data_IF_734898869384
#
_entry.id   IF_734898869384
#
_cell.length_a   1.000
_cell.length_b   1.000
_cell.length_c   1.000
_cell.angle_alpha   90.00
_cell.angle_beta   90.00
_cell.angle_gamma   90.00
#
_symmetry.space_group_name_H-M   'P 1'
#
loop_
_entity.id
_entity.type
_entity.pdbx_description
1 polymer ?
#
# COMPACT_ATOMS: atom_id res chain seq x y z
N UNK A 1 -13.62 21.93 15.83
CA UNK A 1 -13.19 20.61 15.50
C UNK A 1 -15.10 20.25 14.70
N UNK A 2 -15.04 19.38 13.56
CA UNK A 2 -16.84 19.07 13.49
C UNK A 2 -17.75 17.95 14.30
N UNK A 3 -17.85 17.91 14.92
CA UNK A 3 -18.96 17.51 15.97
C UNK A 3 -19.55 16.13 15.92
N UNK A 4 -19.52 16.10 14.25
CA UNK A 4 -20.09 14.74 14.11
C UNK A 4 -19.30 13.55 13.35
N UNK A 5 -17.93 13.90 12.76
CA UNK A 5 -16.76 13.45 11.75
C UNK A 5 -15.54 13.72 12.09
N UNK A 6 -14.65 13.03 11.67
CA UNK A 6 -13.44 13.18 11.43
C UNK A 6 -12.96 14.49 11.16
N UNK A 7 -11.66 15.72 11.29
CA UNK A 7 -11.53 16.90 10.52
C UNK A 7 -10.97 16.29 9.76
N UNK A 8 -10.39 15.30 9.36
CA UNK A 8 -9.95 14.42 7.75
C UNK A 8 -11.15 14.45 6.79
N UNK A 9 -12.24 13.45 7.43
CA UNK A 9 -13.65 13.93 6.19
C UNK A 9 -13.72 14.96 5.74
N UNK A 10 -13.90 15.93 7.18
CA UNK A 10 -14.81 17.57 6.47
C UNK A 10 -13.14 17.97 5.89
N UNK A 11 -11.93 17.61 6.25
CA UNK A 11 -10.94 18.28 4.62
C UNK A 11 -11.22 17.75 3.47
N UNK A 12 -11.33 16.51 3.11
CA UNK A 12 -11.67 15.97 2.28
C UNK A 12 -12.72 16.19 1.29
N UNK A 13 -14.04 16.69 2.11
CA UNK A 13 -15.02 17.12 1.63
C UNK A 13 -15.05 18.23 0.70
N UNK A 14 -14.12 19.23 1.74
CA UNK A 14 -13.43 20.81 0.75
C UNK A 14 -12.68 20.62 -0.01
N UNK A 15 -11.98 19.46 -0.31
CA UNK A 15 -11.38 19.20 -1.63
C UNK A 15 -12.24 18.08 -2.82
N UNK A 16 -13.47 18.43 -2.22
CA UNK A 16 -14.38 18.15 -3.48
C UNK A 16 -14.91 16.56 -3.49
N UNK A 17 -14.44 15.87 -2.35
CA UNK A 17 -14.58 14.08 -2.61
C UNK A 17 -15.91 13.98 -1.97
N UNK A 18 -16.50 13.03 -2.23
CA UNK A 18 -17.58 12.24 -2.09
C UNK A 18 -17.52 11.32 -0.96
N UNK A 19 -17.64 11.13 0.25
CA UNK A 19 -17.38 10.37 1.20
C UNK A 19 -18.96 9.85 1.54
N UNK A 20 -19.82 9.59 0.95
CA UNK A 20 -20.70 8.90 1.25
C UNK A 20 -21.01 7.25 1.55
N UNK A 21 -20.21 6.58 0.70
CA UNK A 21 -19.91 5.26 0.92
C UNK A 21 -18.62 4.56 1.69
N UNK A 22 -17.94 5.93 1.99
CA UNK A 22 -16.76 5.68 3.21
C UNK A 22 -16.61 5.90 4.39
N UNK A 23 -17.42 7.47 4.55
CA UNK A 23 -17.48 7.73 6.14
C UNK A 23 -18.76 8.15 5.84
N UNK A 24 -19.84 7.42 6.39
CA UNK A 24 -20.87 7.86 6.26
C UNK A 24 -21.96 9.09 7.48
N UNK A 25 -21.10 9.19 8.27
CA UNK A 25 -20.91 10.19 9.03
C UNK A 25 -20.30 12.16 8.45
N UNK A 26 -19.67 11.86 7.47
CA UNK A 26 -19.06 13.30 6.69
C UNK A 26 -20.46 13.64 6.28
N UNK A 27 -20.37 15.18 6.39
CA UNK A 27 -21.40 16.33 6.11
C UNK A 27 -20.96 16.61 4.49
N UNK A 28 -22.13 17.39 4.23
CA UNK A 28 -21.68 18.00 3.04
C UNK A 28 -21.12 19.87 3.00
N UNK A 29 -20.44 19.76 2.05
CA UNK A 29 -19.94 20.95 2.04
C UNK A 29 -20.77 22.73 2.98
N UNK A 30 -21.89 22.42 2.43
CA UNK A 30 -23.18 23.21 3.02
C UNK A 30 -22.98 22.88 4.20
N UNK A 31 -23.56 21.70 5.07
CA UNK A 31 -23.50 21.61 6.25
C UNK A 31 -22.30 22.12 7.17
N UNK A 32 -21.11 21.61 6.72
CA UNK A 32 -19.99 22.31 7.68
C UNK A 32 -19.87 23.85 7.28
N UNK A 33 -20.14 24.37 6.62
CA UNK A 33 -19.93 26.13 6.64
C UNK A 33 -21.62 26.47 7.19
N UNK A 34 -22.44 25.95 7.40
CA UNK A 34 -23.42 26.30 8.35
C UNK A 34 -23.18 26.31 9.38
N UNK A 35 -22.62 24.58 9.72
CA UNK A 35 -21.99 24.86 11.47
C UNK A 35 -20.92 25.44 11.78
N UNK A 36 -20.09 25.94 11.03
CA UNK A 36 -18.37 26.77 11.70
C UNK A 36 -19.04 27.97 11.51
N UNK A 37 -20.19 28.42 10.79
CA UNK A 37 -20.05 30.19 10.60
C UNK A 37 -20.08 30.86 9.61
N UNK A 38 -19.40 32.19 10.14
CA UNK A 38 -19.04 33.32 9.43
C UNK A 38 -17.56 33.09 9.56
N UNK A 39 -17.24 32.94 10.26
CA UNK A 39 -15.65 32.54 10.83
C UNK A 39 -14.97 31.27 10.75
N UNK A 40 -15.46 30.40 9.63
CA UNK A 40 -15.33 29.23 9.01
C UNK A 40 -13.77 29.84 7.92
N UNK A 41 -12.80 29.49 8.82
CA UNK A 41 -11.37 29.26 8.04
C UNK A 41 -10.33 30.91 8.25
N UNK A 42 -10.64 31.11 9.17
CA UNK A 42 -10.54 32.37 9.85
C UNK A 42 -9.55 32.74 11.24
N UNK A 43 -9.28 31.23 11.11
CA UNK A 43 -8.46 30.48 12.64
C UNK A 43 -7.41 29.57 11.90
N UNK A 44 -6.08 29.09 12.58
CA UNK A 44 -5.38 28.54 12.14
C UNK A 44 -3.81 29.23 11.66
N UNK A 45 -4.08 28.22 10.60
CA UNK A 45 -2.49 28.42 9.68
C UNK A 45 -2.54 29.54 8.93
N UNK A 46 -1.90 30.31 8.60
CA UNK A 46 -2.00 31.40 7.14
C UNK A 46 -1.21 30.59 6.07
N UNK A 47 -2.44 31.74 5.11
CA UNK A 47 -1.87 31.10 3.79
C UNK A 47 -0.50 31.10 3.18
N UNK A 48 0.06 32.28 3.99
CA UNK A 48 1.35 32.83 3.44
C UNK A 48 2.64 31.39 4.43
N UNK A 49 2.36 31.11 5.70
CA UNK A 49 3.20 30.02 6.00
C UNK A 49 2.60 29.03 5.34
N UNK A 50 1.47 28.39 5.16
CA UNK A 50 1.42 27.45 3.97
C UNK A 50 2.57 27.18 2.69
N UNK A 51 2.51 28.68 2.01
CA UNK A 51 3.30 28.86 1.01
C UNK A 51 4.88 28.89 1.12
N UNK A 52 5.34 29.17 2.55
CA UNK A 52 6.97 29.61 3.04
C UNK A 52 7.22 28.15 3.06
N UNK A 53 6.52 27.32 3.38
CA UNK A 53 6.71 25.62 3.77
C UNK A 53 6.73 24.76 2.50
N UNK A 54 5.74 25.40 1.59
CA UNK A 54 5.48 24.38 0.06
C UNK A 54 7.30 25.12 -0.49
N UNK A 55 7.49 25.98 -0.31
CA UNK A 55 8.08 26.74 -0.98
C UNK A 55 9.71 26.35 -0.07
N UNK A 56 10.08 26.19 1.06
CA UNK A 56 11.20 25.29 1.65
C UNK A 56 11.35 23.75 1.31
N UNK A 57 10.32 23.48 0.63
CA UNK A 57 10.30 21.72 0.74
C UNK A 57 10.92 21.51 -0.56
N UNK A 58 10.09 22.55 -1.87
CA UNK A 58 10.65 22.42 -3.08
C UNK A 58 12.30 22.43 -3.36
N UNK A 59 13.07 23.54 -1.82
CA UNK A 59 14.46 24.29 -2.28
C UNK A 59 15.10 23.48 -1.21
N UNK A 60 14.25 22.69 -0.46
CA UNK A 60 14.97 21.41 0.56
C UNK A 60 16.22 20.65 -0.21
N UNK A 61 16.32 20.86 -1.46
CA UNK A 61 17.70 19.76 -2.22
C UNK A 61 17.65 20.33 -3.38
N UNK A 62 18.77 21.05 -3.83
CA UNK A 62 18.86 21.72 -4.84
C UNK A 62 19.10 20.99 -6.04
N UNK A 63 19.06 19.64 -5.54
CA UNK A 63 19.23 18.76 -7.41
C UNK A 63 18.37 18.11 -7.25
N UNK A 64 17.28 18.15 -6.34
CA UNK A 64 16.02 17.63 -6.62
C UNK A 64 15.06 18.61 -7.39
N UNK A 65 14.22 18.16 -8.49
CA UNK A 65 13.03 18.97 -8.92
C UNK A 65 11.97 19.12 -8.84
N UNK A 66 11.55 18.22 -7.61
CA UNK A 66 10.30 18.03 -7.03
C UNK A 66 10.30 18.15 -5.73
N UNK A 67 8.96 18.40 -5.09
CA UNK A 67 8.66 18.14 -3.86
C UNK A 67 8.37 17.03 -3.46
N UNK A 68 8.64 16.55 -1.92
CA UNK A 68 8.91 15.15 -1.57
C UNK A 68 8.33 15.75 -0.50
N UNK A 69 6.81 14.48 -0.46
CA UNK A 69 6.02 14.71 1.61
C UNK A 69 6.76 13.96 2.70
N UNK A 70 8.28 13.59 2.23
CA UNK A 70 8.89 12.73 3.75
C UNK A 70 9.58 14.27 4.18
N UNK A 71 9.93 15.05 3.10
CA UNK A 71 10.76 16.25 3.67
C UNK A 71 9.23 17.20 3.70
N UNK A 72 8.20 17.12 3.43
CA UNK A 72 7.25 18.31 3.95
C UNK A 72 7.12 17.77 4.93
N UNK A 73 6.58 16.65 5.93
CA UNK A 73 6.51 16.71 7.01
C UNK A 73 7.68 16.86 8.01
N UNK A 74 8.98 16.25 7.51
CA UNK A 74 9.66 17.26 8.38
C UNK A 74 10.20 18.88 8.45
N UNK A 75 10.22 19.39 6.81
CA UNK A 75 9.96 20.71 7.12
C UNK A 75 8.56 21.19 7.96
N UNK A 76 7.93 21.12 8.17
CA UNK A 76 6.26 21.25 8.93
C UNK A 76 6.86 21.47 10.58
N UNK A 77 7.39 19.85 10.49
CA UNK A 77 7.33 19.64 11.91
C UNK A 77 8.64 20.55 12.58
N UNK A 78 9.87 21.09 12.46
CA UNK A 78 10.65 21.71 12.12
C UNK A 78 10.19 23.00 12.03
N UNK A 79 9.34 23.96 11.34
CA UNK A 79 8.26 25.21 11.68
C UNK A 79 7.53 25.45 12.30
N UNK A 80 6.53 24.33 12.95
CA UNK A 80 6.07 24.49 14.01
C UNK A 80 6.64 24.35 15.17
N UNK A 81 7.63 23.78 15.47
CA UNK A 81 8.50 24.26 16.61
C UNK A 81 9.13 25.31 16.49
N UNK A 82 9.42 26.07 15.70
CA UNK A 82 10.37 27.52 15.63
C UNK A 82 8.89 28.47 15.38
N UNK A 83 7.67 28.00 15.21
CA UNK A 83 6.64 29.24 15.52
C UNK A 83 6.17 29.93 17.01
N UNK A 84 6.76 28.63 18.41
CA UNK A 84 6.83 28.62 18.95
C UNK A 84 4.90 29.13 19.56
N UNK A 85 4.39 28.49 19.18
CA UNK A 85 3.02 27.64 19.22
C UNK A 85 2.26 28.18 20.77
N UNK A 86 1.52 28.02 21.70
CA UNK A 86 1.24 27.62 22.79
C UNK A 86 0.88 26.41 22.83
N UNK A 87 1.55 25.61 24.07
CA UNK A 87 2.40 23.64 23.96
C UNK A 87 1.13 23.16 23.54
N UNK A 88 -0.24 23.40 24.05
CA UNK A 88 -1.88 22.28 22.90
C UNK A 88 -1.81 22.66 21.78
N UNK A 89 -1.25 23.55 21.44
CA UNK A 89 -1.80 24.09 19.44
C UNK A 89 -0.47 23.42 19.19
N UNK A 90 0.73 23.27 19.35
CA UNK A 90 1.99 22.95 18.75
C UNK A 90 1.94 21.37 18.98
N UNK A 91 1.45 20.83 19.92
CA UNK A 91 1.12 19.59 20.18
C UNK A 91 0.24 18.87 19.01
N UNK A 92 -0.85 19.54 19.21
CA UNK A 92 -2.39 19.51 18.46
C UNK A 92 -1.70 19.72 16.85
N UNK A 93 -0.83 20.32 16.31
CA UNK A 93 -0.24 20.55 14.91
C UNK A 93 0.74 19.34 14.81
N UNK A 94 1.24 18.91 16.02
CA UNK A 94 2.15 18.04 15.22
C UNK A 94 2.09 16.33 15.36
N UNK A 95 0.50 16.27 16.20
CA UNK A 95 -0.23 15.15 15.97
C UNK A 95 -0.96 15.05 14.41
N UNK A 96 -1.01 16.00 14.43
CA UNK A 96 -1.77 16.17 12.80
C UNK A 96 -1.00 15.59 11.65
N UNK A 97 0.35 16.02 11.57
CA UNK A 97 1.74 15.04 11.08
C UNK A 97 1.83 13.69 11.30
N UNK A 98 1.64 13.21 12.65
CA UNK A 98 2.42 11.74 13.03
C UNK A 98 1.41 10.84 12.88
N UNK A 99 -0.15 11.46 13.45
CA UNK A 99 -0.76 10.58 13.25
C UNK A 99 -2.27 10.52 12.00
N UNK A 100 -2.08 11.34 11.42
CA UNK A 100 -3.25 11.49 10.28
C UNK A 100 -1.91 11.49 9.10
N UNK A 101 -1.28 12.48 8.71
CA UNK A 101 -1.00 12.33 7.47
C UNK A 101 0.28 11.46 7.64
N UNK A 102 1.41 10.99 8.30
CA UNK A 102 2.33 9.81 8.04
C UNK A 102 2.09 8.61 7.90
N UNK A 103 0.66 8.06 9.04
CA UNK A 103 0.63 6.39 8.44
C UNK A 103 -0.49 7.31 7.12
N UNK A 104 -1.33 7.47 7.02
CA UNK A 104 -1.87 7.29 5.55
C UNK A 104 -0.65 7.47 4.07
N UNK A 105 -0.06 8.57 4.42
CA UNK A 105 0.80 8.35 3.74
C UNK A 105 2.22 7.03 3.21
N UNK A 106 2.20 6.82 4.45
CA UNK A 106 3.05 5.30 4.49
C UNK A 106 2.14 3.94 3.98
N UNK A 107 0.91 4.08 4.17
CA UNK A 107 -0.16 2.67 2.71
C UNK A 107 -0.35 3.66 1.69
N UNK A 108 -0.16 4.58 1.20
CA UNK A 108 -0.54 5.12 0.21
C UNK A 108 0.82 4.90 -0.92
N UNK A 109 2.07 5.41 -0.23
CA UNK A 109 3.56 4.78 -0.72
C UNK A 109 3.79 3.96 -0.67
N UNK A 110 3.51 2.88 0.47
CA UNK A 110 3.87 1.65 0.27
C UNK A 110 2.91 0.29 -0.69
N UNK A 111 1.65 0.95 -0.77
CA UNK A 111 0.64 0.31 -2.32
C UNK A 111 2.01 0.42 -3.63
N UNK A 112 2.18 1.60 -3.87
CA UNK A 112 2.83 2.01 -4.87
C UNK A 112 4.08 1.51 -5.15
N UNK A 113 5.24 1.60 -4.25
CA UNK A 113 6.39 0.69 -4.17
C UNK A 113 5.77 -0.81 -3.96
N UNK A 114 4.95 -1.14 -3.84
CA UNK A 114 4.18 -2.59 -4.28
C UNK A 114 4.16 -3.01 -5.28
N UNK A 115 3.30 -2.02 -5.73
CA UNK A 115 2.39 -2.40 -7.05
C UNK A 115 4.04 -2.14 -8.19
N UNK A 116 4.81 -1.39 -7.79
CA UNK A 116 5.89 -1.12 -9.20
C UNK A 116 6.41 -2.49 -8.67
N UNK A 117 6.88 -2.94 -7.53
CA UNK A 117 7.68 -4.12 -7.47
C UNK A 117 6.99 -5.77 -8.23
N UNK A 118 5.68 -5.47 -7.82
CA UNK A 118 4.61 -6.77 -7.92
C UNK A 118 4.77 -6.71 -10.18
N UNK A 119 4.94 -5.79 -10.74
CA UNK A 119 5.19 -5.58 -12.44
C UNK A 119 6.26 -5.98 -12.60
N UNK A 120 7.56 -6.17 -11.64
CA UNK A 120 8.74 -7.03 -11.87
C UNK A 120 8.50 -8.68 -12.09
N UNK A 121 7.48 -8.82 -11.08
CA UNK A 121 7.35 -10.54 -10.84
C UNK A 121 6.00 -11.27 -11.63
N UNK A 122 5.80 -10.62 -12.62
CA UNK A 122 4.75 -11.51 -13.16
C UNK A 122 4.99 -13.41 -12.89
N UNK A 123 6.42 -13.91 -12.54
CA UNK A 123 6.56 -14.93 -12.25
C UNK A 123 6.31 -15.32 -10.96
N UNK A 124 6.32 -14.41 -10.21
CA UNK A 124 5.60 -14.67 -8.73
C UNK A 124 5.01 -14.61 -8.92
N UNK A 125 4.23 -13.73 -9.19
CA UNK A 125 2.38 -14.18 -8.98
C UNK A 125 2.08 -15.24 -9.60
N UNK A 126 2.59 -15.51 -10.56
CA UNK A 126 2.65 -17.29 -10.83
C UNK A 126 2.55 -18.12 -10.46
N UNK A 127 3.98 -18.20 -9.88
CA UNK A 127 4.04 -19.10 -8.71
C UNK A 127 3.25 -19.26 -7.09
N UNK A 128 2.56 -18.18 -6.83
CA UNK A 128 1.59 -17.97 -5.83
C UNK A 128 0.39 -18.96 -6.75
N UNK A 129 0.08 -18.40 -7.92
CA UNK A 129 -1.23 -18.65 -8.25
C UNK A 129 -0.99 -20.19 -8.40
N UNK A 130 -0.30 -20.65 -9.14
CA UNK A 130 -0.52 -22.38 -9.73
C UNK A 130 0.04 -22.93 -8.10
N UNK A 131 0.80 -22.69 -7.31
CA UNK A 131 0.66 -23.78 -6.09
C UNK A 131 -0.55 -23.26 -4.91
N UNK A 132 -1.08 -22.08 -5.60
CA UNK A 132 -2.58 -22.19 -4.55
C UNK A 132 -3.39 -22.99 -5.28
N UNK A 133 -3.26 -22.72 -7.06
CA UNK A 133 -4.56 -24.27 -7.02
C UNK A 133 -4.14 -25.13 -6.83
N UNK A 134 -2.79 -25.55 -7.14
CA UNK A 134 -2.06 -27.15 -6.72
C UNK A 134 -2.53 -27.93 -5.23
N UNK A 135 -2.46 -26.48 -4.56
CA UNK A 135 -3.26 -26.91 -2.88
C UNK A 135 -4.59 -26.94 -2.96
N UNK A 136 -4.93 -26.06 -3.31
CA UNK A 136 -6.59 -25.90 -3.50
C UNK A 136 -7.22 -27.14 -3.80
N UNK A 137 -6.94 -27.77 -5.15
CA UNK A 137 -6.61 -28.90 -5.38
C UNK A 137 -7.19 -30.30 -5.04
N UNK A 138 -5.80 -30.34 -4.31
CA UNK A 138 -5.25 -31.60 -3.70
C UNK A 138 -6.18 -31.46 -2.03
N UNK A 139 -6.56 -30.11 -1.57
CA UNK A 139 -7.44 -29.99 -0.27
C UNK A 139 -8.62 -30.81 -0.69
N UNK A 140 -9.31 -30.12 -1.92
CA UNK A 140 -10.83 -30.45 -2.29
C UNK A 140 -11.25 -31.99 -2.50
N UNK A 141 -9.96 -32.38 -3.19
CA UNK A 141 -10.09 -34.10 -3.77
C UNK A 141 -9.92 -35.05 -1.99
N UNK A 142 -9.24 -34.40 -1.50
CA UNK A 142 -9.06 -35.09 0.18
C UNK A 142 -7.47 -36.10 -0.10
N UNK A 143 -6.81 -35.60 -0.67
CA UNK A 143 -5.40 -36.13 -1.59
C UNK A 143 -4.28 -35.67 -0.56
N UNK A 144 -3.17 -35.94 -0.15
CA UNK A 144 -1.72 -35.86 0.07
C UNK A 144 -1.33 -35.11 -1.11
N UNK A 145 -0.27 -33.97 -0.92
CA UNK A 145 0.31 -33.54 -2.07
C UNK A 145 1.91 -33.72 -1.26
N UNK A 146 3.08 -34.42 -2.66
CA UNK A 146 4.06 -34.63 -2.75
C UNK A 146 4.91 -33.02 -3.63
N UNK A 147 5.44 -32.81 -2.55
CA UNK A 147 6.18 -31.21 -3.50
C UNK A 147 7.37 -32.42 -3.97
N UNK A 148 7.51 -31.79 -5.19
CA UNK A 148 8.15 -32.31 -6.58
C UNK A 148 9.87 -32.14 -6.08
N UNK A 149 10.33 -30.49 -4.89
CA UNK A 149 10.79 -29.90 -5.26
C UNK A 149 11.79 -30.52 -4.40
N UNK A 150 10.99 -30.38 -2.94
CA UNK A 150 11.68 -30.76 -1.79
C UNK A 150 11.29 -32.20 -0.84
N UNK A 151 10.44 -32.73 -1.48
CA UNK A 151 9.78 -34.13 -1.30
C UNK A 151 9.43 -34.35 -0.22
N UNK A 152 8.35 -33.22 0.66
CA UNK A 152 7.51 -32.93 1.55
C UNK A 152 6.22 -33.34 1.48
N UNK A 153 5.50 -33.89 2.35
CA UNK A 153 4.28 -34.41 2.28
C UNK A 153 3.39 -33.70 2.83
N UNK A 154 2.36 -32.84 2.47
CA UNK A 154 1.45 -31.98 2.70
C UNK A 154 -0.27 -33.03 2.61
N UNK A 155 -0.28 -33.25 4.36
CA UNK A 155 -1.51 -33.94 4.29
C UNK A 155 -2.60 -32.80 4.29
N UNK A 156 -3.88 -33.02 4.31
CA UNK A 156 -4.90 -32.10 4.36
C UNK A 156 -5.17 -30.88 5.25
N UNK A 157 -4.88 -31.48 6.68
CA UNK A 157 -4.56 -30.16 7.19
C UNK A 157 -3.58 -29.01 7.28
N UNK A 158 -2.01 -29.68 6.68
CA UNK A 158 -1.38 -29.14 6.20
C UNK A 158 -1.88 -28.10 4.71
N UNK A 159 -2.05 -28.50 3.66
CA UNK A 159 -2.45 -28.20 2.92
C UNK A 159 -3.44 -27.16 3.31
N UNK A 160 -4.49 -27.09 4.04
CA UNK A 160 -5.30 -25.92 5.18
C UNK A 160 -4.51 -25.24 5.31
N UNK A 161 -3.50 -25.29 6.42
CA UNK A 161 -2.77 -24.51 6.61
C UNK A 161 -2.11 -23.48 5.79
N UNK A 162 -1.23 -23.47 4.82
CA UNK A 162 -0.88 -22.88 3.64
C UNK A 162 -1.50 -21.95 2.92
N UNK A 163 -3.02 -22.59 2.47
CA UNK A 163 -3.72 -22.26 2.14
C UNK A 163 -4.44 -20.78 2.98
N UNK A 164 -4.37 -21.28 4.08
CA UNK A 164 -4.87 -20.07 4.87
C UNK A 164 -4.03 -18.64 4.66
N UNK A 165 -2.51 -18.61 4.85
CA UNK A 165 -1.28 -17.60 4.89
C UNK A 165 -1.91 -17.08 3.52
N UNK A 166 -2.50 -17.11 2.43
CA UNK A 166 -2.79 -16.71 1.37
C UNK A 166 -4.24 -16.30 1.17
N UNK A 167 -5.45 -16.47 1.97
CA UNK A 167 -6.59 -16.16 1.97
C UNK A 167 -6.75 -15.39 3.20
N UNK A 168 -6.24 -15.62 4.34
CA UNK A 168 -6.82 -14.89 5.58
C UNK A 168 -6.27 -13.23 5.24
N UNK A 169 -5.09 -12.93 4.47
CA UNK A 169 -4.91 -11.45 4.37
C UNK A 169 -5.73 -10.77 3.26
N UNK A 170 -6.79 -11.69 2.92
CA UNK A 170 -7.40 -11.26 1.74
C UNK A 170 -8.92 -10.44 2.47
N UNK A 171 -9.45 -11.69 3.56
CA UNK A 171 -10.57 -11.69 4.62
C UNK A 171 -11.59 -12.90 3.64
N UNK A 172 -10.85 -13.92 3.31
CA UNK A 172 -11.96 -14.46 2.74
C UNK A 172 -13.11 -15.29 3.38
N UNK A 173 -14.22 -15.18 3.70
CA UNK A 173 -15.17 -15.53 4.56
C UNK A 173 -15.79 -17.00 4.08
N UNK A 174 -15.38 -17.44 3.26
CA UNK A 174 -15.96 -19.15 2.91
C UNK A 174 -14.71 -19.78 2.12
N UNK A 175 -13.89 -19.94 2.45
CA UNK A 175 -12.52 -20.99 2.61
C UNK A 175 -13.10 -21.75 1.10
N UNK A 176 -13.91 -22.81 1.60
CA UNK A 176 -14.32 -23.63 0.68
C UNK A 176 -14.54 -23.32 -0.61
N UNK A 177 -15.62 -22.28 -0.25
CA UNK A 177 -16.39 -22.18 -1.82
C UNK A 177 -15.53 -21.38 -2.87
N UNK A 178 -14.56 -20.52 -2.24
CA UNK A 178 -13.86 -19.91 -2.63
C UNK A 178 -12.40 -20.85 -3.49
N UNK A 179 -12.05 -21.80 -2.55
CA UNK A 179 -11.09 -22.44 -3.31
C UNK A 179 -11.81 -23.64 -4.32
N UNK A 180 -13.26 -23.91 -4.19
CA UNK A 180 -13.84 -24.14 -5.50
C UNK A 180 -14.21 -24.02 -6.79
N UNK A 181 -14.38 -22.62 -6.32
CA UNK A 181 -14.70 -21.39 -7.49
C UNK A 181 -13.01 -21.57 -8.44
N UNK A 182 -12.10 -21.27 -7.56
CA UNK A 182 -10.63 -21.07 -8.52
C UNK A 182 -10.27 -22.58 -9.02
N UNK A 183 -10.29 -23.60 -8.51
CA UNK A 183 -10.37 -24.46 -9.23
C UNK A 183 -10.78 -25.19 -10.62
N UNK A 184 -12.24 -25.22 -10.12
CA UNK A 184 -12.91 -24.51 -11.74
C UNK A 184 -12.81 -23.78 -12.77
N UNK A 185 -12.33 -22.97 -11.84
CA UNK A 185 -12.10 -22.03 -13.13
C UNK A 185 -10.82 -22.27 -13.73
N UNK A 186 -9.66 -22.45 -13.39
CA UNK A 186 -8.33 -23.24 -14.20
C UNK A 186 -8.49 -24.62 -14.59
N UNK A 187 -9.21 -25.69 -14.09
CA UNK A 187 -9.56 -26.68 -15.00
C UNK A 187 -10.14 -25.89 -16.17
N UNK A 188 -11.44 -25.03 -16.46
CA UNK A 188 -11.94 -25.37 -17.30
C UNK A 188 -10.37 -24.20 -18.44
N UNK A 189 -10.09 -23.16 -17.80
CA UNK A 189 -9.23 -22.78 -18.78
C UNK A 189 -8.05 -23.60 -19.38
N UNK A 190 -7.49 -24.35 -18.29
CA UNK A 190 -6.66 -25.57 -18.82
C UNK A 190 -7.30 -26.34 -20.22
N UNK A 191 -8.06 -26.81 -19.71
CA UNK A 191 -9.10 -27.76 -20.71
C UNK A 191 -9.31 -26.65 -22.16
N UNK A 192 -9.56 -25.97 -22.00
CA UNK A 192 -9.35 -24.69 -23.42
C UNK A 192 -8.36 -24.32 -24.20
N UNK A 193 -6.90 -24.52 -23.06
CA UNK A 193 -5.63 -23.81 -23.27
C UNK A 193 -4.63 -25.00 -23.91
N UNK A 194 -4.44 -26.14 -23.39
CA UNK A 194 -3.39 -26.84 -23.98
C UNK A 194 -3.24 -27.62 -22.74
N UNK A 195 -3.68 -27.65 -21.66
CA UNK A 195 -3.15 -27.91 -20.09
C UNK A 195 -2.65 -26.57 -19.66
N UNK A 196 -2.37 -25.53 -20.37
CA UNK A 196 -1.55 -24.54 -19.94
C UNK A 196 -2.64 -23.67 -18.57
N UNK A 197 -1.98 -23.08 -17.58
CA UNK A 197 -2.57 -22.62 -16.51
C UNK A 197 -2.87 -21.34 -17.30
N UNK A 198 -3.69 -20.38 -16.84
CA UNK A 198 -4.31 -19.42 -17.22
C UNK A 198 -2.73 -18.25 -16.48
N UNK A 199 -2.86 -16.64 -16.82
CA UNK A 199 -1.69 -16.04 -16.23
C UNK A 199 -2.69 -15.72 -14.86
N UNK A 200 -2.05 -15.37 -13.87
CA UNK A 200 -2.81 -15.34 -12.27
C UNK A 200 -3.70 -14.03 -12.35
N UNK A 201 -3.02 -13.24 -13.28
CA UNK A 201 -3.96 -11.97 -13.51
C UNK A 201 -5.10 -12.04 -14.17
N UNK A 202 -5.62 -12.94 -14.67
CA UNK A 202 -6.75 -13.04 -15.63
C UNK A 202 -8.16 -13.64 -14.91
N UNK A 203 -8.05 -13.80 -13.54
CA UNK A 203 -9.44 -13.62 -12.80
C UNK A 203 -9.07 -12.88 -11.62
N UNK A 204 -9.85 -11.79 -11.65
CA UNK A 204 -9.77 -10.28 -10.90
C UNK A 204 -9.68 -11.37 -9.04
N UNK A 205 -10.79 -12.16 -8.76
CA UNK A 205 -10.67 -12.37 -7.51
C UNK A 205 -9.29 -13.28 -6.58
N UNK A 206 -8.87 -14.48 -7.47
CA UNK A 206 -7.18 -14.24 -6.70
C UNK A 206 -6.49 -13.42 -7.28
N UNK A 207 -6.14 -13.15 -8.20
CA UNK A 207 -5.21 -12.02 -7.96
C UNK A 207 -5.46 -10.70 -6.98
N UNK A 208 -6.87 -10.30 -6.47
CA UNK A 208 -6.76 -9.78 -5.67
C UNK A 208 -6.06 -10.07 -4.13
N UNK A 209 -6.08 -11.58 -4.16
CA UNK A 209 -6.33 -12.48 -2.69
C UNK A 209 -4.59 -12.61 -2.68
N UNK A 210 -3.65 -12.61 -3.81
CA UNK A 210 -2.68 -13.31 -4.54
C UNK A 210 -1.81 -11.47 -3.90
N UNK A 211 -2.48 -10.53 -4.98
CA UNK A 211 -1.78 -8.99 -4.28
C UNK A 211 -1.80 -8.69 -2.85
N UNK A 212 -3.21 -8.71 -2.13
CA UNK A 212 -2.97 -8.80 -0.47
C UNK A 212 -1.85 -9.53 -0.40
N UNK A 213 -1.74 -11.31 -0.14
CA UNK A 213 -0.91 -12.04 0.25
C UNK A 213 0.68 -11.39 -0.05
N UNK A 214 1.39 -10.71 -1.03
CA UNK A 214 2.14 -9.92 -1.35
C UNK A 214 2.35 -9.18 -0.72
N UNK A 215 1.43 -8.20 -0.54
CA UNK A 215 1.51 -7.04 0.55
C UNK A 215 1.74 -7.03 2.01
N UNK A 216 0.98 -7.90 2.40
CA UNK A 216 1.32 -8.66 3.84
C UNK A 216 2.88 -8.88 3.86
N UNK A 217 3.75 -9.74 3.22
CA UNK A 217 5.39 -9.95 3.13
C UNK A 217 6.00 -9.03 2.57
N UNK A 218 6.13 -8.29 3.65
CA UNK A 218 7.66 -7.13 3.49
C UNK A 218 8.90 -7.93 3.20
N UNK A 219 8.95 -8.61 3.33
CA UNK A 219 10.58 -9.08 4.35
C UNK A 219 10.87 -9.78 2.25
N UNK A 220 9.97 -10.39 1.93
CA UNK A 220 10.42 -10.53 0.71
C UNK A 220 10.66 -9.23 -0.72
N UNK A 221 10.05 -7.97 -0.21
CA UNK A 221 10.75 -6.94 -0.99
C UNK A 221 11.97 -6.74 -0.70
N UNK A 222 12.36 -6.86 0.17
CA UNK A 222 13.18 -5.99 0.83
C UNK A 222 14.65 -6.06 0.17
N UNK A 223 14.83 -7.53 -0.74
CA UNK A 223 15.95 -7.45 -1.77
C UNK A 223 15.67 -6.59 -2.97
N UNK A 224 15.06 -6.53 -3.50
CA UNK A 224 15.15 -5.62 -4.61
C UNK A 224 13.99 -3.93 -3.89
N UNK A 225 13.38 -3.37 -3.35
CA UNK A 225 13.51 -2.06 -3.22
C UNK A 225 14.42 -1.61 -2.19
N UNK A 226 15.32 -2.54 -1.31
CA UNK A 226 16.65 -1.84 -0.30
C UNK A 226 17.58 -1.29 -1.33
N UNK A 227 18.19 -0.26 -1.08
CA UNK A 227 19.33 0.50 -1.57
C UNK A 227 20.69 -0.17 -1.77
N UNK A 228 20.81 -0.74 -0.74
CA UNK A 228 22.30 -1.86 -0.68
C UNK A 228 22.55 -1.95 -1.85
N UNK A 229 24.05 -2.80 -1.63
CA UNK A 229 24.61 -3.09 -2.48
C UNK A 229 23.80 -4.55 -2.96
N UNK A 230 23.74 -5.10 -4.28
CA UNK A 230 23.40 -6.46 -5.10
C UNK A 230 24.26 -7.27 -4.59
N UNK A 231 23.91 -8.76 -4.13
CA UNK A 231 25.02 -9.46 -4.90
C UNK A 231 24.46 -10.36 -5.69
N UNK A 232 24.21 -10.30 -6.91
CA UNK A 232 23.61 -10.76 -8.36
C UNK A 232 23.50 -9.80 -9.24
N UNK A 233 23.70 -10.23 -10.18
CA UNK A 233 23.53 -9.19 -11.75
C UNK A 233 21.82 -9.13 -12.04
N UNK A 234 21.26 -10.04 -11.87
CA UNK A 234 19.70 -10.40 -11.39
C UNK A 234 19.05 -9.31 -11.01
N UNK A 235 19.47 -9.49 -9.46
CA UNK A 235 18.89 -8.61 -8.65
C UNK A 235 19.46 -7.12 -8.93
N UNK A 236 20.15 -6.74 -9.21
CA UNK A 236 20.63 -5.28 -10.23
C UNK A 236 19.80 -5.01 -10.92
N UNK A 237 19.64 -5.64 -11.81
CA UNK A 237 18.60 -5.48 -13.29
C UNK A 237 17.03 -5.44 -12.41
N UNK A 238 16.67 -6.18 -11.33
CA UNK A 238 15.13 -6.09 -10.96
C UNK A 238 15.07 -4.79 -9.85
N UNK A 239 15.99 -4.66 -9.28
CA UNK A 239 16.04 -2.90 -8.23
C UNK A 239 15.89 -1.80 -9.53
N UNK A 240 16.88 -1.80 -10.76
CA UNK A 240 16.70 -0.89 -11.99
C UNK A 240 15.48 -0.86 -12.35
N UNK A 241 15.06 -2.31 -12.65
CA UNK A 241 13.49 -2.35 -13.47
C UNK A 241 12.41 -1.07 -12.22
N UNK A 242 12.43 -1.78 -11.17
CA UNK A 242 11.85 -1.18 -9.98
C UNK A 242 11.86 0.07 -10.23
N UNK A 243 13.24 0.42 -9.84
CA UNK A 243 13.21 2.01 -10.06
C UNK A 243 12.41 2.93 -11.17
N UNK A 244 13.11 2.37 -12.26
CA UNK A 244 12.25 3.00 -13.73
C UNK A 244 10.91 2.91 -13.33
N UNK A 245 10.34 1.63 -13.19
CA UNK A 245 8.62 1.90 -12.91
C UNK A 245 8.22 3.12 -12.14
N UNK A 246 8.93 3.46 -10.69
CA UNK A 246 8.49 3.99 -10.37
C UNK A 246 8.75 5.62 -10.71
N UNK A 247 9.66 5.82 -11.12
CA UNK A 247 10.10 6.66 -12.17
C UNK A 247 9.67 6.97 -13.23
N UNK A 248 8.83 6.10 -14.09
CA UNK A 248 7.23 6.13 -14.94
C UNK A 248 6.34 6.78 -14.64
N UNK A 249 5.84 6.52 -12.78
CA UNK A 249 4.79 6.92 -12.09
C UNK A 249 4.88 8.48 -11.80
N UNK A 250 6.48 8.84 -12.05
CA UNK A 250 6.67 10.26 -12.14
C UNK A 250 7.27 10.83 -10.40
N UNK A 251 7.81 9.97 -10.27
CA UNK A 251 8.82 10.09 -8.91
C UNK A 251 10.21 10.13 -9.49
N UNK A 252 11.24 11.19 -8.70
CA UNK A 252 12.40 10.91 -9.34
C UNK A 252 13.47 9.82 -8.62
N UNK A 253 14.53 9.51 -9.29
CA UNK A 253 15.28 8.11 -8.73
C UNK A 253 15.84 8.40 -7.04
N UNK A 254 16.07 9.79 -7.27
CA UNK A 254 16.58 10.35 -6.04
C UNK A 254 15.27 9.94 -4.47
N UNK A 255 13.70 10.34 -4.87
CA UNK A 255 12.44 10.24 -4.49
C UNK A 255 12.38 8.54 -4.21
N UNK A 256 12.53 7.99 -4.93
CA UNK A 256 12.21 6.41 -4.78
C UNK A 256 13.35 6.12 -3.55
N UNK A 257 14.61 6.38 -3.63
CA UNK A 257 15.56 6.24 -2.70
C UNK A 257 14.93 6.79 -1.26
N UNK A 258 14.93 7.88 -0.89
CA UNK A 258 14.82 8.44 0.16
C UNK A 258 12.91 7.53 0.55
N UNK A 259 12.22 7.66 -0.11
CA UNK A 259 10.92 6.98 -0.43
C UNK A 259 10.50 5.29 0.57
N UNK A 260 11.49 4.41 0.07
CA UNK A 260 11.59 3.22 0.61
C UNK A 260 12.25 3.65 1.63
N UNK A 261 13.62 3.85 2.10
CA UNK A 261 14.23 4.16 2.92
C UNK A 261 13.12 4.26 4.34
N UNK A 262 12.37 5.63 3.99
CA UNK A 262 11.51 5.87 4.94
C UNK A 262 10.19 4.58 5.19
N UNK A 263 9.67 4.23 4.30
CA UNK A 263 8.69 3.11 4.28
C UNK A 263 8.88 2.20 5.48
N UNK A 264 10.19 1.82 4.72
CA UNK A 264 10.97 0.38 5.80
C UNK A 264 11.42 0.91 6.90
N UNK A 265 11.41 2.17 7.26
CA UNK A 265 11.72 2.92 8.82
C UNK A 265 10.06 2.66 9.41
N UNK A 266 9.34 3.38 8.89
CA UNK A 266 7.92 3.69 9.29
C UNK A 266 7.10 1.96 10.01
N UNK A 267 8.06 1.16 8.65
CA UNK A 267 7.21 -0.10 9.38
C UNK A 267 8.05 -1.07 10.11
N UNK A 268 8.90 -1.04 10.59
CA UNK A 268 10.23 -1.20 11.58
C UNK A 268 9.42 -0.84 13.11
N UNK A 269 9.16 0.75 12.86
CA UNK A 269 8.39 1.17 14.32
C UNK A 269 6.47 0.60 14.41
N UNK A 270 6.26 0.80 13.63
CA UNK A 270 4.63 -0.19 13.49
C UNK A 270 4.52 -1.44 14.19
#
# INVERSE_FOLDING_TARGET
EPENSSIYSKMQVYDGESLKDTDPKAKSIQEYRDYAGVDEGMSGISTRFAFKIISKVFNFDSAEVAANPVHLMYVLEQQIEREQFPAETEQKYIAYIKEMLAPRYAEFIGKEIQTAYLESYSEYGQNIFDRYVTYADYWIQDQEYRDTDTGEIFDRGALNAELEKIEKPAGIANPKDFRNEIVNFVLRARANNGGKNPLWTSYEKLRTVIEKKMFSNTEELLPVISFNAKASADEVKKHEDFVNRMVQKGYTAKQVRLLCEWYLRVRKSS
#
